data_IF_833132338102
#
_entry.id   IF_833132338102
#
_cell.length_a   1.000
_cell.length_b   1.000
_cell.length_c   1.000
_cell.angle_alpha   90.00
_cell.angle_beta   90.00
_cell.angle_gamma   90.00
#
_symmetry.space_group_name_H-M   'P 1'
#
loop_
_entity.id
_entity.type
_entity.pdbx_description
1 polymer ?
#
# COMPACT_ATOMS: atom_id res chain seq x y z
N UNK A 1 27.81 47.80 15.77
CA UNK A 1 27.40 46.57 16.58
C UNK A 1 26.48 45.76 16.48
N UNK A 2 25.27 46.93 16.27
CA UNK A 2 23.65 46.89 15.68
C UNK A 2 23.45 45.67 14.58
N UNK A 3 24.18 45.76 13.37
CA UNK A 3 24.48 44.64 12.60
C UNK A 3 24.37 43.13 12.95
N UNK A 4 25.44 43.11 13.55
CA UNK A 4 26.19 41.62 13.84
C UNK A 4 25.06 41.29 15.22
N UNK A 5 24.21 42.00 16.10
CA UNK A 5 23.68 41.35 17.21
C UNK A 5 22.28 41.22 15.78
N UNK A 6 21.68 41.74 15.54
CA UNK A 6 20.38 41.64 14.53
C UNK A 6 20.60 40.55 13.86
N UNK A 7 21.71 40.08 12.78
CA UNK A 7 22.11 38.60 12.72
C UNK A 7 22.07 37.72 13.16
N UNK A 8 22.45 37.73 14.47
CA UNK A 8 22.45 36.70 16.14
C UNK A 8 21.67 36.32 16.16
N UNK A 9 20.40 37.16 16.94
CA UNK A 9 19.01 37.23 16.77
C UNK A 9 18.25 36.74 15.61
N UNK A 10 18.61 36.94 14.45
CA UNK A 10 17.86 36.56 13.46
C UNK A 10 18.12 34.75 13.04
N UNK A 11 19.56 34.81 12.93
CA UNK A 11 19.99 33.10 13.08
C UNK A 11 19.32 32.65 14.22
N UNK A 12 19.55 32.60 15.42
CA UNK A 12 18.71 32.23 16.89
C UNK A 12 17.58 31.59 16.74
N UNK A 13 16.87 32.79 16.27
CA UNK A 13 15.00 32.75 16.00
C UNK A 13 15.08 31.88 14.94
N UNK A 14 15.33 31.79 13.83
CA UNK A 14 15.23 30.49 12.94
C UNK A 14 15.53 29.45 13.09
N UNK A 15 16.85 29.06 13.54
CA UNK A 15 17.12 27.73 14.81
C UNK A 15 16.64 27.45 15.59
N UNK A 16 15.21 28.44 16.28
CA UNK A 16 14.79 28.11 17.19
C UNK A 16 13.42 27.56 17.08
N UNK A 17 12.74 28.06 15.21
CA UNK A 17 12.17 27.51 14.91
C UNK A 17 11.84 26.35 14.35
N UNK A 18 12.76 26.43 13.62
CA UNK A 18 13.26 24.84 13.30
C UNK A 18 13.37 23.48 14.48
N UNK A 19 13.83 24.09 15.41
CA UNK A 19 13.88 23.12 16.47
C UNK A 19 12.80 22.76 17.18
N UNK A 20 11.99 23.67 17.36
CA UNK A 20 10.50 23.38 18.25
C UNK A 20 9.88 23.00 16.69
N UNK A 21 10.19 22.80 15.25
CA UNK A 21 9.22 22.16 14.31
C UNK A 21 9.71 20.87 14.60
N UNK A 22 11.02 20.46 14.16
CA UNK A 22 11.62 19.03 14.34
C UNK A 22 10.81 18.56 15.69
N UNK A 23 10.76 18.98 16.99
CA UNK A 23 10.61 18.60 17.94
C UNK A 23 8.62 18.35 17.42
N UNK A 24 8.32 18.87 17.70
CA UNK A 24 6.61 18.75 17.23
C UNK A 24 6.04 17.76 15.81
N UNK A 25 6.80 17.56 15.25
CA UNK A 25 6.93 16.48 13.89
C UNK A 25 7.07 15.04 15.15
N UNK A 26 7.99 15.47 15.96
CA UNK A 26 8.71 13.88 16.80
C UNK A 26 7.62 13.57 17.50
N UNK A 27 6.76 14.52 18.37
CA UNK A 27 5.95 14.14 18.98
C UNK A 27 4.49 13.80 18.13
N UNK A 28 4.42 14.44 17.02
CA UNK A 28 3.55 13.89 16.11
C UNK A 28 3.50 12.32 15.72
N UNK A 29 4.64 12.21 15.52
CA UNK A 29 5.03 11.37 15.18
C UNK A 29 4.80 9.97 16.46
N UNK A 30 5.26 10.40 17.45
CA UNK A 30 4.82 9.38 18.40
C UNK A 30 3.68 9.21 19.06
N UNK A 31 2.66 10.26 18.67
CA UNK A 31 1.38 10.20 19.33
C UNK A 31 0.84 9.54 18.00
N UNK A 32 0.66 9.76 16.64
CA UNK A 32 0.56 8.61 15.54
C UNK A 32 0.48 7.41 15.53
N UNK A 33 2.33 6.79 16.11
CA UNK A 33 2.45 5.50 16.17
C UNK A 33 1.87 5.12 17.05
N UNK A 34 1.85 5.58 18.36
CA UNK A 34 1.70 4.94 19.50
C UNK A 34 0.69 5.00 20.23
N UNK A 35 0.27 6.11 20.49
CA UNK A 35 -0.87 6.51 21.87
C UNK A 35 -2.09 7.20 20.88
N UNK A 36 -2.21 7.30 20.16
CA UNK A 36 -3.36 7.30 18.83
C UNK A 36 -4.31 6.54 18.78
N UNK A 37 -5.51 6.40 19.53
CA UNK A 37 -6.58 5.22 19.14
C UNK A 37 -7.03 4.75 17.50
N UNK A 38 -7.33 3.56 17.12
CA UNK A 38 -8.01 3.39 15.82
C UNK A 38 -9.36 3.84 15.90
N UNK A 39 -9.70 4.24 14.46
CA UNK A 39 -10.98 4.40 14.09
C UNK A 39 -12.02 3.33 14.19
N UNK A 40 -13.05 3.32 15.14
CA UNK A 40 -14.38 2.66 14.48
C UNK A 40 -14.49 2.32 12.94
N UNK A 41 -14.14 1.36 12.38
CA UNK A 41 -14.16 1.16 10.98
C UNK A 41 -15.26 0.94 10.24
N UNK A 42 -16.20 0.29 11.18
CA UNK A 42 -17.50 -0.03 11.27
C UNK A 42 -18.43 1.26 10.73
N UNK A 43 -17.94 2.35 11.42
CA UNK A 43 -18.91 3.33 10.96
C UNK A 43 -18.51 3.83 9.34
N UNK A 44 -17.63 3.49 8.58
CA UNK A 44 -17.46 3.59 7.09
C UNK A 44 -18.67 3.07 6.50
N UNK A 45 -18.77 1.81 6.89
CA UNK A 45 -19.83 0.49 6.59
C UNK A 45 -19.33 -0.93 6.89
N UNK A 46 -20.67 -1.47 6.82
CA UNK A 46 -20.42 -2.97 7.02
C UNK A 46 -19.70 -4.28 6.47
N UNK A 47 -19.33 -3.46 4.97
CA UNK A 47 -18.41 -4.48 3.97
C UNK A 47 -17.03 -3.94 3.86
N UNK A 48 -15.81 -4.50 3.59
CA UNK A 48 -14.78 -4.11 3.54
C UNK A 48 -14.46 -5.28 1.86
N UNK A 49 -13.84 -4.41 0.82
CA UNK A 49 -13.47 -4.91 -0.80
C UNK A 49 -11.96 -5.19 -0.57
N UNK A 50 -11.56 -6.00 -0.79
CA UNK A 50 -10.07 -6.37 -0.69
C UNK A 50 -9.43 -6.84 -1.74
N UNK A 51 -8.55 -6.16 -2.74
CA UNK A 51 -7.96 -6.78 -4.39
C UNK A 51 -6.98 -7.76 -3.73
N UNK A 52 -6.12 -8.62 -4.29
CA UNK A 52 -4.91 -9.32 -4.16
C UNK A 52 -5.09 -10.48 -2.82
N UNK A 53 -6.38 -10.73 -2.17
CA UNK A 53 -6.94 -11.41 -1.33
C UNK A 53 -6.54 -12.58 -1.13
N UNK A 54 -5.75 -13.39 -1.36
CA UNK A 54 -6.12 -14.76 -1.25
C UNK A 54 -4.06 -15.13 -0.51
N UNK A 55 -3.50 -14.08 -0.99
CA UNK A 55 -1.78 -14.05 -0.51
C UNK A 55 -1.46 -12.61 0.18
N UNK A 56 -0.11 -12.89 1.01
CA UNK A 56 0.40 -12.09 1.65
C UNK A 56 0.08 -10.95 2.88
N UNK A 57 0.08 -9.42 2.17
CA UNK A 57 -0.66 -8.54 3.20
C UNK A 57 -2.35 -8.47 3.01
N UNK A 58 -2.74 -9.16 1.41
CA UNK A 58 -3.95 -8.72 1.38
C UNK A 58 -5.15 -9.81 2.10
N UNK A 59 -4.34 -11.31 2.44
CA UNK A 59 -4.85 -11.58 2.96
C UNK A 59 -4.83 -11.72 4.34
N UNK A 60 -3.42 -11.57 5.05
CA UNK A 60 -3.71 -10.59 6.30
C UNK A 60 -4.45 -9.68 6.73
N UNK A 61 -4.70 -8.26 5.33
CA UNK A 61 -5.67 -7.56 6.14
C UNK A 61 -6.98 -8.10 6.10
N UNK A 62 -7.29 -8.85 5.06
CA UNK A 62 -8.70 -9.83 4.69
C UNK A 62 -8.76 -10.61 6.45
N UNK A 63 -8.24 -11.16 6.83
CA UNK A 63 -8.43 -11.57 7.98
C UNK A 63 -8.30 -10.68 9.61
N UNK A 64 -7.41 -9.59 9.23
CA UNK A 64 -8.00 -8.31 10.16
C UNK A 64 -8.99 -7.51 10.61
N UNK A 65 -9.55 -7.50 9.22
CA UNK A 65 -10.66 -6.57 9.00
C UNK A 65 -11.87 -7.84 9.45
N UNK A 66 -11.78 -9.17 9.26
CA UNK A 66 -12.63 -9.93 9.25
C UNK A 66 -13.01 -9.98 11.14
N UNK A 67 -11.71 -10.06 11.90
CA UNK A 67 -11.66 -10.08 13.06
C UNK A 67 -11.89 -8.91 13.83
N UNK A 68 -12.27 -7.90 13.00
CA UNK A 68 -13.19 -6.65 13.76
C UNK A 68 -14.39 -6.54 13.01
N UNK A 69 -15.10 -7.65 12.78
CA UNK A 69 -16.48 -8.04 12.26
C UNK A 69 -16.91 -6.86 11.17
N UNK A 70 -16.08 -7.07 10.07
CA UNK A 70 -16.62 -6.77 8.75
C UNK A 70 -16.94 -7.64 7.99
N UNK A 71 -18.19 -7.29 7.09
CA UNK A 71 -17.79 -8.17 5.98
C UNK A 71 -16.72 -7.91 4.96
N UNK A 72 -16.59 -9.02 4.04
CA UNK A 72 -15.58 -9.22 2.82
C UNK A 72 -16.04 -9.53 2.07
N UNK A 73 -15.45 -8.85 0.73
CA UNK A 73 -15.22 -8.68 -0.64
C UNK A 73 -14.18 -8.90 -0.72
N UNK A 74 -13.77 -10.62 -1.54
CA UNK A 74 -12.73 -10.88 -1.43
C UNK A 74 -12.27 -10.66 -3.24
N UNK A 75 -11.70 -10.29 -3.60
CA UNK A 75 -11.13 -10.27 -5.06
C UNK A 75 -9.52 -10.83 -5.44
N UNK A 76 -9.61 -11.46 -5.82
CA UNK A 76 -8.49 -12.06 -6.67
C UNK A 76 -8.63 -12.59 -8.16
N UNK A 77 -7.27 -13.43 -8.67
CA UNK A 77 -7.28 -14.20 -9.61
C UNK A 77 -8.39 -15.55 -10.12
N UNK A 78 -7.60 -16.37 -8.83
CA UNK A 78 -7.88 -17.91 -8.66
C UNK A 78 -9.12 -18.06 -7.79
N UNK A 79 -9.89 -18.57 -8.55
CA UNK A 79 -11.35 -18.97 -7.66
C UNK A 79 -11.28 -19.81 -6.76
N UNK A 80 -10.09 -20.90 -7.24
CA UNK A 80 -9.69 -22.04 -5.79
C UNK A 80 -9.31 -21.55 -4.98
N UNK A 81 -8.37 -20.35 -4.66
CA UNK A 81 -7.47 -19.51 -4.01
C UNK A 81 -8.60 -18.63 -3.02
N UNK A 82 -9.54 -18.15 -3.76
CA UNK A 82 -10.52 -17.38 -3.07
C UNK A 82 -11.53 -18.09 -2.41
N UNK A 83 -11.80 -19.18 -3.01
CA UNK A 83 -12.67 -20.51 -1.66
C UNK A 83 -11.91 -20.79 -0.65
N UNK A 84 -10.72 -21.20 -1.13
CA UNK A 84 -10.01 -21.26 0.25
C UNK A 84 -9.84 -20.32 1.30
N UNK A 85 -9.43 -19.17 0.86
CA UNK A 85 -9.27 -17.81 1.51
C UNK A 85 -10.38 -17.59 2.38
N UNK A 86 -11.55 -17.69 1.49
CA UNK A 86 -12.89 -17.68 2.09
C UNK A 86 -13.46 -18.43 3.34
N UNK A 87 -13.12 -19.82 3.30
CA UNK A 87 -13.34 -20.77 3.98
C UNK A 87 -12.68 -20.65 5.38
N UNK A 88 -11.16 -20.42 5.05
CA UNK A 88 -10.61 -20.03 6.36
C UNK A 88 -10.97 -18.75 7.20
N UNK A 89 -11.27 -17.90 6.89
CA UNK A 89 -11.79 -16.07 6.87
C UNK A 89 -13.23 -16.67 7.93
N UNK A 90 -13.86 -17.56 6.87
CA UNK A 90 -15.18 -18.10 7.91
C UNK A 90 -15.03 -18.84 9.11
N UNK A 91 -14.03 -19.93 9.29
CA UNK A 91 -13.68 -20.66 10.00
C UNK A 91 -12.81 -20.03 11.28
N UNK A 92 -11.97 -18.72 11.12
CA UNK A 92 -11.67 -17.89 12.16
C UNK A 92 -12.32 -17.26 12.83
N UNK A 93 -13.86 -16.83 12.01
CA UNK A 93 -14.57 -15.74 12.51
C UNK A 93 -15.67 -16.60 13.04
N UNK A 94 -16.13 -17.73 13.70
CA UNK A 94 -17.21 -18.81 13.60
C UNK A 94 -18.54 -18.19 13.05
N UNK A 95 -17.67 -17.97 11.25
CA UNK A 95 -18.99 -17.96 10.78
C UNK A 95 -20.04 -16.50 11.10
N UNK A 96 -19.58 -15.32 12.12
CA UNK A 96 -20.11 -14.38 12.31
C UNK A 96 -19.93 -13.08 11.24
N UNK A 97 -18.64 -13.64 10.15
CA UNK A 97 -18.97 -12.58 9.08
C UNK A 97 -19.15 -12.65 7.71
N UNK A 98 -19.81 -12.48 7.20
CA UNK A 98 -19.95 -13.04 5.34
C UNK A 98 -19.14 -12.44 4.40
N UNK A 99 -18.75 -13.30 3.70
CA UNK A 99 -17.80 -13.57 2.60
C UNK A 99 -18.15 -13.43 1.22
N UNK A 100 -17.92 -12.73 0.30
CA UNK A 100 -18.03 -12.87 -0.95
C UNK A 100 -17.13 -12.56 -1.93
N UNK A 101 -17.11 -13.56 -3.06
CA UNK A 101 -15.76 -13.70 -3.46
C UNK A 101 -15.77 -12.94 -4.99
N UNK A 102 -14.92 -12.78 -5.64
CA UNK A 102 -15.13 -11.62 -7.09
C UNK A 102 -13.99 -12.31 -7.48
N UNK A 103 -13.84 -12.97 -9.22
CA UNK A 103 -12.58 -13.60 -9.28
C UNK A 103 -12.52 -12.45 -10.65
N UNK A 104 -11.62 -11.93 -10.93
CA UNK A 104 -11.05 -11.23 -12.09
C UNK A 104 -9.53 -11.48 -11.89
N UNK A 105 -9.27 -11.31 -13.02
CA UNK A 105 -7.46 -11.22 -13.36
C UNK A 105 -7.43 -10.07 -14.35
N UNK A 106 -6.88 -8.79 -13.60
CA UNK A 106 -6.37 -7.54 -14.26
C UNK A 106 -5.37 -7.12 -15.29
N UNK A 107 -4.44 -8.83 -15.68
CA UNK A 107 -3.47 -9.05 -16.52
C UNK A 107 -4.35 -9.18 -17.79
N UNK A 108 -5.67 -9.44 -17.52
CA UNK A 108 -6.15 -9.82 -19.15
C UNK A 108 -7.49 -9.11 -19.44
N UNK A 109 -8.34 -8.54 -18.18
CA UNK A 109 -9.58 -7.92 -18.54
C UNK A 109 -9.70 -6.63 -18.92
N UNK A 110 -9.87 -5.84 -19.75
CA UNK A 110 -9.87 -4.30 -19.73
C UNK A 110 -10.94 -3.27 -18.72
N UNK A 111 -10.66 -2.26 -18.62
CA UNK A 111 -11.14 -1.46 -17.45
C UNK A 111 -12.83 -1.03 -17.25
N UNK A 112 -13.34 -1.02 -18.47
CA UNK A 112 -14.60 -1.15 -18.38
C UNK A 112 -15.55 -2.69 -17.38
N UNK A 113 -14.59 -3.73 -18.32
CA UNK A 113 -15.19 -5.18 -17.76
C UNK A 113 -14.80 -5.23 -16.27
N UNK A 114 -13.98 -4.56 -15.80
CA UNK A 114 -13.75 -4.99 -14.18
C UNK A 114 -14.48 -3.80 -13.60
N UNK A 115 -14.97 -2.57 -14.11
CA UNK A 115 -15.60 -1.98 -12.84
C UNK A 115 -17.08 -2.55 -12.98
N UNK A 116 -17.93 -2.53 -14.39
CA UNK A 116 -19.16 -2.99 -14.69
C UNK A 116 -18.97 -4.31 -13.79
N UNK A 117 -18.35 -5.39 -13.67
CA UNK A 117 -18.30 -6.35 -12.71
C UNK A 117 -18.26 -6.27 -11.11
N UNK A 118 -17.50 -5.29 -11.08
CA UNK A 118 -17.44 -4.55 -9.10
C UNK A 118 -18.63 -3.76 -8.96
N UNK A 119 -18.87 -3.23 -9.58
CA UNK A 119 -20.21 -2.73 -9.90
C UNK A 119 -21.42 -3.24 -9.68
N UNK A 120 -22.00 -4.39 -10.46
CA UNK A 120 -22.82 -5.55 -10.20
C UNK A 120 -22.67 -6.43 -8.63
N UNK A 121 -21.68 -6.52 -8.63
CA UNK A 121 -21.33 -7.33 -7.43
C UNK A 121 -21.50 -6.88 -6.00
N UNK A 122 -21.03 -5.65 -6.01
CA UNK A 122 -21.81 -5.08 -4.48
C UNK A 122 -22.73 -4.02 -4.43
N UNK A 123 -23.39 -4.26 -5.44
CA UNK A 123 -24.86 -2.95 -5.85
C UNK A 123 -25.28 -3.19 -4.19
N UNK A 124 -25.18 -4.35 -3.72
CA UNK A 124 -26.36 -4.42 -2.65
C UNK A 124 -25.84 -4.56 -1.61
N UNK A 125 -24.28 -3.98 -1.46
CA UNK A 125 -23.49 -3.98 -0.41
C UNK A 125 -22.96 -2.92 0.05
N UNK A 126 -22.96 -2.44 1.31
CA UNK A 126 -22.64 -1.29 2.14
C UNK A 126 -21.25 -0.88 2.15
N UNK A 127 -20.74 -1.60 1.05
CA UNK A 127 -19.02 -1.18 1.16
C UNK A 127 -18.17 -0.35 1.72
N UNK A 128 -17.93 -0.10 2.60
CA UNK A 128 -17.26 1.10 3.42
C UNK A 128 -15.99 0.89 3.24
N UNK A 129 -14.98 0.04 3.27
CA UNK A 129 -13.64 0.14 3.43
C UNK A 129 -13.20 -0.77 1.97
N UNK A 130 -12.37 0.06 0.75
CA UNK A 130 -11.74 -0.75 -0.06
C UNK A 130 -10.15 -0.59 0.36
N UNK A 131 -9.36 -1.78 -0.05
CA UNK A 131 -8.30 -1.65 0.01
C UNK A 131 -7.57 -2.45 -1.17
N UNK A 132 -7.21 -1.37 -2.09
CA UNK A 132 -6.20 -1.96 -3.32
C UNK A 132 -5.11 -2.29 -2.96
N UNK A 133 -4.61 -3.53 -2.86
CA UNK A 133 -3.68 -3.86 -2.29
C UNK A 133 -3.30 -5.06 -3.45
N UNK A 134 -3.87 -5.49 -4.74
CA UNK A 134 -3.38 -6.65 -5.67
C UNK A 134 -2.02 -5.55 -6.28
N UNK A 135 -1.28 -6.47 -6.78
CA UNK A 135 -0.17 -5.40 -7.05
C UNK A 135 1.42 -7.10 -7.60
N UNK A 136 1.33 -6.70 -8.50
CA UNK A 136 2.56 -7.20 -9.63
C UNK A 136 3.92 -6.74 -9.75
N UNK A 137 4.99 -7.39 -9.42
CA UNK A 137 6.62 -6.86 -9.46
C UNK A 137 6.88 -8.18 -10.29
N UNK A 138 8.61 -7.88 -11.09
CA UNK A 138 9.42 -8.66 -11.25
C UNK A 138 9.55 -9.86 -10.40
N UNK A 139 9.77 -11.34 -11.51
CA UNK A 139 10.43 -12.32 -10.72
C UNK A 139 11.68 -12.36 -10.07
N UNK A 140 12.62 -11.32 -10.63
CA UNK A 140 14.13 -10.61 -10.68
C UNK A 140 14.18 -9.72 -10.99
N UNK A 141 15.16 -9.09 -10.68
CA UNK A 141 15.79 -7.83 -11.01
C UNK A 141 16.39 -7.81 -12.77
N UNK A 142 15.81 -6.75 -13.26
CA UNK A 142 16.20 -6.94 -14.41
C UNK A 142 16.38 -5.79 -15.21
N UNK A 143 17.18 -5.32 -16.33
CA UNK A 143 17.29 -4.25 -17.33
C UNK A 143 15.88 -3.52 -17.98
N UNK A 144 15.36 -2.62 -18.17
CA UNK A 144 14.34 -2.38 -18.66
C UNK A 144 13.65 -2.86 -20.43
N UNK A 145 15.15 -3.26 -21.25
CA UNK A 145 15.15 -3.65 -22.21
C UNK A 145 14.94 -4.99 -22.09
N UNK A 146 14.86 -5.50 -20.96
CA UNK A 146 15.36 -7.06 -21.09
C UNK A 146 14.01 -7.43 -20.26
N UNK A 147 12.80 -6.93 -19.90
CA UNK A 147 11.49 -6.91 -19.75
C UNK A 147 10.56 -7.39 -20.48
N UNK A 148 10.35 -8.66 -20.80
CA UNK A 148 9.16 -9.35 -21.78
C UNK A 148 8.29 -8.35 -22.02
N UNK A 149 7.29 -8.31 -22.77
CA UNK A 149 6.23 -7.67 -22.97
C UNK A 149 5.16 -7.91 -22.17
N UNK A 150 4.50 -9.23 -22.25
CA UNK A 150 3.38 -9.61 -21.36
C UNK A 150 3.79 -9.25 -20.01
N UNK A 151 5.16 -8.90 -19.60
CA UNK A 151 5.20 -8.96 -18.26
C UNK A 151 5.00 -7.14 -18.09
N UNK A 152 5.64 -6.53 -18.81
CA UNK A 152 5.37 -4.91 -18.84
C UNK A 152 4.05 -4.85 -19.00
N UNK A 153 3.08 -5.13 -19.80
CA UNK A 153 1.52 -5.16 -19.35
C UNK A 153 0.92 -5.88 -18.32
N UNK A 154 1.28 -6.76 -18.07
CA UNK A 154 0.79 -7.25 -16.88
C UNK A 154 0.98 -6.04 -15.14
N UNK A 155 2.52 -5.90 -15.66
CA UNK A 155 2.57 -5.17 -14.51
C UNK A 155 1.75 -3.15 -14.02
N UNK A 156 1.31 -3.37 -15.14
CA UNK A 156 1.02 -1.81 -15.85
C UNK A 156 -0.79 -2.51 -15.58
N UNK A 157 -1.53 -3.41 -15.87
CA UNK A 157 -2.52 -3.99 -16.04
C UNK A 157 -3.10 -4.41 -14.25
N UNK A 158 -2.21 -4.74 -13.89
CA UNK A 158 -2.77 -4.81 -12.56
C UNK A 158 -2.35 -4.05 -11.51
N UNK A 159 -1.35 -3.18 -11.52
CA UNK A 159 -1.20 -1.65 -11.00
C UNK A 159 -1.99 -0.76 -10.76
N UNK A 160 -2.31 -0.02 -11.95
CA UNK A 160 -2.38 0.93 -12.51
C UNK A 160 -3.96 0.71 -13.11
N UNK A 161 -4.23 0.18 -14.05
CA UNK A 161 -5.73 -0.40 -14.86
C UNK A 161 -6.60 -0.93 -13.33
N UNK A 162 -5.90 -1.96 -12.33
CA UNK A 162 -7.38 -2.40 -11.55
C UNK A 162 -7.00 -1.24 -10.38
N UNK A 163 -6.14 -1.32 -9.85
CA UNK A 163 -6.80 0.18 -8.64
C UNK A 163 -6.95 1.66 -9.21
N UNK A 164 -7.23 1.88 -10.85
CA UNK A 164 -7.85 2.92 -11.09
C UNK A 164 -9.75 2.49 -11.22
N UNK A 165 -9.32 0.97 -11.59
CA UNK A 165 -11.06 1.18 -12.59
C UNK A 165 -11.78 0.34 -10.97
N UNK A 166 -11.10 -0.74 -10.14
CA UNK A 166 -11.78 -0.90 -8.83
C UNK A 166 -12.52 0.61 -7.95
N UNK A 167 -11.47 1.67 -8.08
CA UNK A 167 -11.36 2.58 -6.88
C UNK A 167 -12.66 3.52 -7.65
N UNK A 168 -12.36 3.16 -9.15
CA UNK A 168 -13.84 4.31 -9.98
C UNK A 168 -15.10 3.89 -9.26
N UNK A 169 -15.12 2.09 -9.49
CA UNK A 169 -16.41 1.07 -9.55
C UNK A 169 -16.41 1.62 -7.91
N UNK A 170 -16.01 1.39 -7.08
CA UNK A 170 -16.35 1.48 -5.35
C UNK A 170 -17.02 3.05 -4.70
N UNK A 171 -15.82 4.31 -5.71
CA UNK A 171 -16.48 5.54 -4.81
C UNK A 171 -17.88 6.22 -5.35
N UNK A 172 -18.52 6.15 -6.26
CA UNK A 172 -19.91 6.78 -5.95
C UNK A 172 -20.66 5.97 -5.28
N UNK A 173 -21.06 4.89 -4.70
CA UNK A 173 -21.25 3.64 -3.38
C UNK A 173 -21.16 5.05 -2.21
N UNK A 174 -19.67 5.40 -1.84
CA UNK A 174 -18.91 5.60 -1.34
C UNK A 174 -19.85 7.03 -0.90
N UNK A 175 -20.09 7.86 -2.27
CA UNK A 175 -20.25 9.71 -2.30
C UNK A 175 -21.82 9.19 -1.36
N UNK A 176 -22.64 8.64 -2.62
CA UNK A 176 -23.88 8.68 -2.28
C UNK A 176 -24.26 8.68 -0.64
N UNK A 177 -23.83 7.69 0.39
CA UNK A 177 -23.70 7.34 1.78
C UNK A 177 -23.01 8.67 2.61
N UNK A 178 -22.00 9.69 1.67
CA UNK A 178 -20.62 9.99 2.34
C UNK A 178 -19.99 9.90 3.64
N UNK A 179 -19.69 8.50 2.90
CA UNK A 179 -18.82 7.82 4.04
C UNK A 179 -18.09 6.57 3.62
N UNK A 180 -16.50 7.08 3.70
CA UNK A 180 -15.99 5.22 3.19
C UNK A 180 -14.35 5.53 3.34
N UNK A 181 -13.63 4.51 3.46
CA UNK A 181 -12.17 4.97 3.35
C UNK A 181 -11.62 4.16 2.26
N UNK A 182 -10.61 4.15 1.57
CA UNK A 182 -9.57 3.86 0.24
C UNK A 182 -8.36 3.73 0.57
N UNK A 183 -7.83 2.79 0.82
CA UNK A 183 -6.34 2.19 0.92
C UNK A 183 -5.86 1.63 0.26
N UNK A 184 -4.65 2.62 -1.03
CA UNK A 184 -3.94 1.92 -1.99
C UNK A 184 -2.55 1.32 -1.09
N UNK A 185 -2.05 0.12 -1.46
CA UNK A 185 -1.37 -0.01 -0.57
C UNK A 185 0.02 0.34 -1.95
N UNK A 186 0.87 1.08 -1.68
CA UNK A 186 1.46 1.90 -2.41
C UNK A 186 2.86 0.70 -2.49
N UNK A 187 3.76 1.16 -2.26
CA UNK A 187 5.63 1.07 -2.07
C UNK A 187 6.78 2.01 -1.38
N UNK A 188 7.56 1.39 -0.50
CA UNK A 188 8.89 2.26 -0.55
C UNK A 188 9.56 2.97 -1.80
N UNK A 189 9.39 1.88 -2.76
CA UNK A 189 10.09 2.50 -3.75
C UNK A 189 10.04 3.32 -4.31
N UNK A 190 8.90 4.34 -4.06
CA UNK A 190 7.99 5.36 -4.87
C UNK A 190 8.33 6.60 -3.98
N UNK A 191 8.40 6.01 -2.77
CA UNK A 191 7.82 7.03 -1.62
C UNK A 191 9.12 7.58 -0.48
N UNK A 192 9.87 6.50 -0.71
CA UNK A 192 11.44 6.40 0.45
C UNK A 192 12.34 6.62 -0.07
N UNK A 193 12.35 6.46 -1.51
CA UNK A 193 13.99 6.46 -2.29
C UNK A 193 13.26 7.24 -3.52
N UNK A 194 14.83 7.76 -4.16
CA UNK A 194 14.81 8.70 -5.33
C UNK A 194 14.06 8.00 -6.44
N UNK A 195 15.44 6.89 -6.58
CA UNK A 195 15.24 5.77 -7.87
C UNK A 195 15.25 4.57 -7.31
N UNK A 196 14.41 3.50 -7.79
CA UNK A 196 14.57 1.84 -7.95
C UNK A 196 15.04 1.06 -8.85
N UNK A 197 16.20 1.18 -9.47
CA UNK A 197 16.67 0.11 -10.85
C UNK A 197 16.17 -1.28 -10.39
N UNK A 198 16.10 -1.58 -12.19
CA UNK A 198 15.99 -2.60 -12.57
C UNK A 198 14.59 -3.41 -11.85
N UNK A 199 13.85 -2.27 -11.35
CA UNK A 199 12.35 -2.96 -10.90
C UNK A 199 11.46 -1.66 -11.69
N UNK A 200 12.23 -1.11 -12.35
CA UNK A 200 11.50 0.30 -13.04
C UNK A 200 10.36 0.70 -13.14
N UNK A 201 9.15 -0.24 -14.13
CA UNK A 201 7.99 -0.17 -14.47
C UNK A 201 7.46 -0.56 -12.86
N UNK A 202 7.39 -1.44 -12.50
CA UNK A 202 7.31 -1.46 -10.59
C UNK A 202 7.34 -0.72 -9.62
N UNK A 203 8.53 0.29 -9.75
CA UNK A 203 8.44 1.58 -9.00
C UNK A 203 7.49 2.65 -9.67
N UNK A 204 7.26 2.84 -10.69
CA UNK A 204 6.55 4.08 -11.57
C UNK A 204 4.93 3.61 -11.54
N UNK A 205 4.61 2.33 -11.46
CA UNK A 205 3.33 1.99 -11.63
C UNK A 205 2.93 2.47 -9.61
N UNK A 206 3.71 2.05 -8.81
CA UNK A 206 3.82 2.61 -7.35
C UNK A 206 3.70 4.00 -7.14
N UNK A 207 4.36 4.62 -8.26
CA UNK A 207 4.40 6.36 -7.72
C UNK A 207 2.99 6.86 -8.61
N UNK A 208 2.66 6.19 -9.40
CA UNK A 208 1.14 6.54 -9.63
C UNK A 208 0.34 6.27 -8.70
N UNK A 209 0.46 5.13 -7.97
CA UNK A 209 -0.43 4.96 -7.13
C UNK A 209 -0.50 6.18 -6.38
N UNK A 210 0.74 6.63 -5.55
CA UNK A 210 0.96 7.33 -4.48
C UNK A 210 0.61 8.80 -4.99
N UNK A 211 0.62 9.11 -6.36
CA UNK A 211 0.05 10.41 -6.64
C UNK A 211 -1.48 10.48 -7.30
N UNK A 212 -1.75 9.34 -7.49
CA UNK A 212 -3.21 9.10 -7.69
C UNK A 212 -3.95 9.38 -6.08
N UNK A 213 -3.79 9.03 -5.46
CA UNK A 213 -4.16 8.71 -3.67
C UNK A 213 -4.21 9.95 -2.90
N UNK A 214 -2.78 11.07 -3.43
CA UNK A 214 -2.99 12.24 -3.42
C UNK A 214 -3.55 12.95 -4.01
N UNK A 215 -4.21 13.20 -4.85
CA UNK A 215 -5.18 13.98 -5.71
C UNK A 215 -6.46 13.69 -5.39
N UNK A 216 -7.05 12.26 -5.49
CA UNK A 216 -7.99 11.95 -5.02
C UNK A 216 -8.51 12.10 -4.11
N UNK A 217 -7.62 11.92 -2.91
CA UNK A 217 -7.79 12.18 -1.16
C UNK A 217 -8.13 13.46 -0.84
N UNK A 218 -7.44 14.74 -1.97
CA UNK A 218 -7.86 16.12 -1.95
C UNK A 218 -9.66 16.52 -2.38
N UNK A 219 -9.71 15.62 -3.56
CA UNK A 219 -11.32 15.62 -3.99
C UNK A 219 -12.07 15.45 -3.22
N UNK A 220 -11.45 13.91 -2.62
CA UNK A 220 -12.85 13.50 -2.07
C UNK A 220 -13.46 13.86 -0.16
N UNK A 221 -12.04 14.32 0.01
CA UNK A 221 -12.21 14.47 1.45
C UNK A 221 -13.41 15.38 2.15
N UNK A 222 -13.66 16.44 1.37
CA UNK A 222 -14.98 17.44 1.78
C UNK A 222 -16.11 16.33 1.84
N UNK A 223 -16.44 15.18 0.94
CA UNK A 223 -17.46 14.57 1.32
C UNK A 223 -17.61 13.10 1.88
N UNK A 224 -16.71 12.89 2.87
CA UNK A 224 -16.39 12.18 3.90
C UNK A 224 -15.67 10.52 3.68
N UNK A 225 -14.76 11.12 2.04
CA UNK A 225 -14.08 9.63 2.09
C UNK A 225 -12.59 10.02 2.41
N UNK A 226 -12.19 8.99 3.16
CA UNK A 226 -10.54 8.66 3.77
C UNK A 226 -9.94 8.30 2.92
N UNK A 227 -9.08 8.96 1.63
CA UNK A 227 -8.41 8.20 0.59
C UNK A 227 -7.26 8.26 1.46
N UNK A 228 -6.53 7.19 1.14
CA UNK A 228 -5.07 6.78 1.70
C UNK A 228 -3.56 6.14 0.89
N UNK A 229 -2.62 6.58 0.61
CA UNK A 229 -1.33 5.36 0.34
C UNK A 229 -1.01 4.66 1.57
N UNK A 230 -0.85 3.86 2.00
CA UNK A 230 0.05 2.91 2.76
C UNK A 230 0.88 2.65 2.34
N UNK A 231 2.23 2.53 2.24
CA UNK A 231 3.46 2.58 2.02
C UNK A 231 4.65 1.70 3.09
N UNK A 232 4.71 0.29 2.49
CA UNK A 232 5.31 -0.66 3.24
C UNK A 232 6.78 -0.81 2.52
N UNK A 233 7.74 -1.24 3.25
CA UNK A 233 8.88 -1.53 2.82
C UNK A 233 8.59 -3.09 2.57
N UNK A 234 9.93 -3.82 2.99
CA UNK A 234 9.74 -5.31 2.68
C UNK A 234 8.73 -6.12 3.67
N UNK A 235 8.14 -6.70 3.32
CA UNK A 235 7.06 -7.46 3.91
C UNK A 235 7.63 -9.06 3.70
N UNK A 236 7.64 -9.86 4.41
CA UNK A 236 7.87 -11.43 4.06
C UNK A 236 6.77 -12.41 3.56
N UNK A 237 6.73 -11.71 2.66
CA UNK A 237 5.85 -12.52 1.22
C UNK A 237 6.78 -13.43 0.11
N UNK A 238 5.75 -13.96 -0.49
CA UNK A 238 5.59 -14.65 -1.76
C UNK A 238 6.80 -13.92 -2.85
N UNK A 239 5.59 -12.96 -2.74
CA UNK A 239 5.82 -11.80 -4.14
C UNK A 239 7.28 -11.55 -3.81
N UNK A 240 8.14 -10.81 -2.37
CA UNK A 240 9.42 -10.57 -2.24
C UNK A 240 10.13 -11.70 -1.86
N UNK A 241 10.05 -12.79 -2.01
CA UNK A 241 10.23 -13.92 -2.09
C UNK A 241 11.27 -14.02 -0.39
N UNK A 242 10.61 -13.55 0.69
CA UNK A 242 11.69 -13.57 1.68
C UNK A 242 10.50 -13.96 2.94
N UNK A 243 11.13 -14.99 3.34
CA UNK A 243 10.36 -16.44 4.15
C UNK A 243 10.04 -16.18 5.67
N UNK A 244 11.50 -15.52 6.24
CA UNK A 244 11.38 -14.91 7.39
C UNK A 244 11.26 -13.54 7.97
N UNK A 245 10.56 -13.42 8.91
CA UNK A 245 10.51 -11.72 9.34
C UNK A 245 11.24 -11.71 10.22
N UNK A 246 11.48 -9.89 10.43
CA UNK A 246 12.89 -9.67 10.95
C UNK A 246 11.96 -8.09 11.45
N UNK A 247 12.62 -7.76 12.35
CA UNK A 247 12.45 -6.67 13.11
C UNK A 247 12.01 -5.01 11.72
N UNK A 248 12.88 -5.43 10.76
CA UNK A 248 12.61 -4.32 9.48
C UNK A 248 12.06 -4.86 8.45
N UNK A 249 11.65 -6.34 8.45
CA UNK A 249 10.68 -6.78 7.94
C UNK A 249 9.62 -7.85 8.28
N UNK A 250 8.81 -7.28 8.33
CA UNK A 250 7.62 -7.84 9.83
C UNK A 250 7.01 -9.10 8.46
N UNK A 251 5.95 -9.62 9.47
CA UNK A 251 5.63 -10.65 8.70
C UNK A 251 4.15 -10.03 8.09
N UNK A 252 3.02 -10.69 7.08
CA UNK A 252 1.82 -9.70 6.97
C UNK A 252 1.17 -9.75 7.92
N UNK A 253 0.99 -10.51 8.99
CA UNK A 253 0.14 -10.15 9.97
C UNK A 253 0.35 -9.17 10.69
N UNK A 254 1.76 -8.86 11.10
CA UNK A 254 2.42 -7.99 12.14
C UNK A 254 1.87 -6.62 11.44
N UNK A 255 2.22 -6.43 9.68
CA UNK A 255 2.10 -5.17 8.93
C UNK A 255 0.80 -5.31 9.27
N UNK A 256 -0.33 -5.89 8.56
CA UNK A 256 -1.96 -5.82 8.42
C UNK A 256 -2.21 -5.35 9.99
N UNK A 257 -2.19 -5.55 11.29
CA UNK A 257 -2.46 -5.19 12.13
C UNK A 257 -2.52 -3.54 12.55
N UNK A 258 -0.81 -2.68 11.99
CA UNK A 258 -0.54 -1.54 11.87
C UNK A 258 -1.25 -1.29 10.76
N UNK A 259 -1.16 -1.42 9.79
CA UNK A 259 -2.13 -0.97 8.05
C UNK A 259 -3.51 -0.66 8.54
N UNK A 260 -4.08 -1.82 9.11
CA UNK A 260 -5.65 -1.64 9.76
C UNK A 260 -6.00 -0.40 10.80
N UNK A 261 -4.98 -0.23 11.60
CA UNK A 261 -5.15 0.82 12.79
C UNK A 261 -4.67 2.11 12.20
N UNK A 262 -3.99 2.07 10.72
CA UNK A 262 -3.78 3.22 10.17
C UNK A 262 -4.58 3.88 9.38
N UNK A 263 -5.76 3.54 9.18
CA UNK A 263 -6.85 3.65 8.05
C UNK A 263 -7.57 4.87 8.65
N UNK A 264 -7.67 5.85 7.68
CA UNK A 264 -8.68 7.20 7.77
C UNK A 264 -7.74 8.23 8.60
N UNK A 265 -6.54 8.15 8.58
CA UNK A 265 -5.90 8.88 9.56
C UNK A 265 -4.07 9.88 8.78
N UNK A 266 -3.91 9.15 8.01
CA UNK A 266 -3.25 10.17 6.76
C UNK A 266 -2.98 9.61 5.57
N UNK A 267 -2.82 11.05 4.13
CA UNK A 267 -3.26 10.79 3.22
C UNK A 267 -2.21 9.67 2.26
N UNK A 268 -0.37 9.79 2.88
CA UNK A 268 0.51 9.18 2.74
C UNK A 268 0.78 8.75 4.29
N UNK A 269 1.04 7.08 4.07
CA UNK A 269 1.26 7.03 5.79
C UNK A 269 2.40 5.37 5.87
N UNK A 270 3.10 5.32 6.54
CA UNK A 270 4.13 4.16 6.79
C UNK A 270 3.56 3.98 8.28
N UNK A 271 2.96 2.72 7.96
CA UNK A 271 1.92 2.25 9.24
C UNK A 271 2.59 1.55 10.33
N UNK A 272 3.92 0.89 9.79
CA UNK A 272 4.77 0.03 10.40
C UNK A 272 6.09 0.37 10.98
N UNK A 273 6.15 1.27 12.48
CA UNK A 273 7.34 2.27 13.17
C UNK A 273 8.29 1.58 12.58
N UNK A 274 8.62 0.29 12.86
CA UNK A 274 10.24 0.46 11.91
C UNK A 274 10.94 0.65 10.70
N UNK A 275 9.26 0.96 9.33
CA UNK A 275 9.42 1.21 8.02
C UNK A 275 9.61 2.36 8.27
N UNK A 276 8.59 2.99 9.33
CA UNK A 276 9.09 4.71 9.47
C UNK A 276 10.46 5.24 9.80
N UNK A 277 11.02 4.53 10.56
CA UNK A 277 12.43 4.98 10.83
C UNK A 277 13.30 4.55 9.50
N UNK A 278 13.07 3.65 9.50
CA UNK A 278 13.73 3.31 8.02
C UNK A 278 13.89 4.48 6.94
N UNK A 279 12.51 4.78 6.51
CA UNK A 279 12.54 5.83 5.35
C UNK A 279 12.80 6.88 6.45
N UNK A 280 12.35 7.59 7.35
CA UNK A 280 13.83 8.54 8.13
C UNK A 280 14.94 8.53 7.87
N UNK A 281 15.44 7.28 7.94
CA UNK A 281 16.94 7.20 7.36
C UNK A 281 17.39 7.23 6.12
N UNK A 282 16.70 6.72 5.38
CA UNK A 282 16.85 6.79 3.66
C UNK A 282 17.06 7.87 3.32
N UNK A 283 16.02 9.25 3.66
CA UNK A 283 15.42 10.39 3.30
C UNK A 283 16.98 10.96 3.55
N UNK A 284 17.92 10.77 4.99
CA UNK A 284 18.71 11.67 5.38
C UNK A 284 19.88 11.47 4.32
N UNK A 285 19.82 10.37 3.41
CA UNK A 285 20.81 10.37 2.73
C UNK A 285 21.10 10.88 1.34
N UNK A 286 22.34 11.36 0.86
CA UNK A 286 22.27 12.35 -0.76
C UNK A 286 21.66 10.99 -1.85
N UNK A 287 20.71 11.48 -2.69
CA UNK A 287 20.28 10.83 -3.87
C UNK A 287 21.75 10.20 -4.50
N UNK A 288 22.33 10.71 -4.58
CA UNK A 288 23.95 9.78 -5.25
C UNK A 288 24.15 8.33 -4.76
N UNK A 289 24.66 8.97 -3.26
CA UNK A 289 24.93 7.86 -2.82
C UNK A 289 23.76 6.52 -2.51
N UNK A 290 22.53 6.76 -2.12
CA UNK A 290 21.51 5.90 -2.03
C UNK A 290 21.20 5.20 -3.78
N UNK A 291 21.16 6.02 -4.55
CA UNK A 291 21.07 5.75 -6.35
C UNK A 291 22.35 4.36 -6.41
N UNK A 292 23.26 4.34 -6.23
CA UNK A 292 24.41 3.72 -6.07
C UNK A 292 24.89 2.68 -5.32
N UNK A 293 23.94 3.20 -3.93
CA UNK A 293 23.90 1.37 -2.74
C UNK A 293 22.56 0.76 -3.63
N UNK A 294 21.46 1.53 -4.12
CA UNK A 294 20.43 0.55 -4.41
C UNK A 294 20.81 0.00 -5.80
N UNK A 295 21.51 0.35 -7.08
CA UNK A 295 21.81 -0.24 -7.89
C UNK A 295 22.77 -1.51 -8.22
N UNK A 296 23.49 -1.46 -6.79
CA UNK A 296 25.03 -2.28 -6.28
C UNK A 296 24.08 -3.59 -5.53
N UNK A 297 22.95 -3.24 -5.05
CA UNK A 297 22.42 -4.30 -4.44
C UNK A 297 21.57 -5.13 -5.15
N UNK A 298 20.57 -4.71 -6.11
CA UNK A 298 19.96 -4.95 -7.41
C UNK A 298 20.49 -5.53 -8.38
N UNK A 299 22.24 -5.12 -8.82
CA UNK A 299 22.53 -5.97 -9.60
C UNK A 299 23.03 -6.75 -8.65
N UNK A 300 23.26 -7.20 -7.68
CA UNK A 300 23.51 -8.85 -6.82
C UNK A 300 22.40 -9.19 -7.11
N UNK A 301 21.39 -8.80 -6.56
CA UNK A 301 19.78 -10.16 -6.93
C UNK A 301 19.71 -10.32 -8.47
N UNK A 302 20.14 -9.40 -9.15
CA UNK A 302 19.74 -10.39 -10.64
C UNK A 302 20.71 -10.81 -11.42
N UNK A 303 22.15 -11.15 -10.55
CA UNK A 303 23.12 -12.12 -10.78
C UNK A 303 22.22 -13.55 -10.70
N UNK A 304 22.20 -13.40 -9.06
CA UNK A 304 20.76 -14.41 -8.95
C UNK A 304 20.08 -15.01 -9.42
N UNK A 305 19.38 -13.89 -9.40
CA UNK A 305 17.94 -14.85 -10.78
C UNK A 305 18.32 -15.04 -12.32
N UNK A 306 19.22 -14.48 -12.47
CA UNK A 306 19.86 -14.86 -13.86
C UNK A 306 20.00 -16.53 -13.62
N UNK A 307 21.11 -16.71 -12.61
CA UNK A 307 21.42 -18.32 -12.31
C UNK A 307 20.36 -18.59 -11.76
N UNK A 308 19.43 -18.58 -11.27
CA UNK A 308 18.07 -19.65 -11.13
C UNK A 308 17.43 -19.74 -12.11
N UNK A 309 17.18 -18.90 -13.16
CA UNK A 309 16.79 -19.10 -14.21
C UNK A 309 17.45 -19.83 -15.36
N UNK A 310 18.53 -20.16 -15.92
CA UNK A 310 19.27 -20.73 -16.29
C UNK A 310 19.49 -22.57 -15.41
N UNK A 311 19.28 -22.55 -14.53
CA UNK A 311 19.37 -23.85 -13.71
C UNK A 311 17.86 -24.67 -13.82
N UNK A 312 16.66 -24.15 -14.19
CA UNK A 312 15.40 -24.31 -14.45
C UNK A 312 15.04 -24.36 -15.70
N UNK A 313 15.96 -24.48 -16.86
CA UNK A 313 15.62 -24.82 -18.42
C UNK A 313 16.73 -25.93 -18.24
#
# INVERSE_FOLDING_TARGET
MEVQGLILIATCTLGFISLCTHLGNIFKWVWVMFLRPSKNLKHYGSWALITGSTGGIGRALASELASKGLNLVLLDQDPLELDATSQHIRKQNDGLVEVRTIAIDFAKQCGEEIAKRIEEEIEDLDVGILINNAGLAYPFARFFHEVGLDLVESVVGVNIVGTTWVTRAVLPGMLKRKKGAIVNIGSGSSVAVSSYPLYTIYAATKAYIAMLSRCIGLEYKQHGIDIQCQVPLFVATKMTSIRRSSFFIPSPETFSKASVRAIGQAQISVPYWPHALQCCVIKLLPDALLDRCLFWYFSGMRMRGIEKQQKKR
#
